data_IF_625572604147
#
_entry.id   IF_625572604147
#
_cell.length_a   1.000
_cell.length_b   1.000
_cell.length_c   1.000
_cell.angle_alpha   90.00
_cell.angle_beta   90.00
_cell.angle_gamma   90.00
#
_symmetry.space_group_name_H-M   'P 1'
#
loop_
_entity.id
_entity.type
_entity.pdbx_description
1 polymer ?
#
# COMPACT_ATOMS: atom_id res chain seq x y z
N UNK A 1 -1.25 -3.06 8.51
CA UNK A 1 -2.09 -3.59 7.69
C UNK A 1 -2.93 -2.16 6.43
N UNK A 2 -2.74 -2.35 5.47
CA UNK A 2 -3.13 -0.86 4.88
C UNK A 2 -4.77 -1.03 4.58
N UNK A 3 -5.54 -0.23 4.22
CA UNK A 3 -6.97 -0.20 4.34
C UNK A 3 -7.90 -1.40 2.90
N UNK A 4 -6.95 -0.98 1.72
CA UNK A 4 -6.99 -2.00 1.00
C UNK A 4 -7.05 -3.76 1.08
N UNK A 5 -5.88 -3.62 1.58
CA UNK A 5 -5.81 -5.28 2.70
C UNK A 5 -6.82 -5.75 2.84
N UNK A 6 -7.26 -4.97 3.77
CA UNK A 6 -8.66 -5.29 5.38
C UNK A 6 -9.54 -5.20 4.14
N UNK A 7 -10.22 -4.45 2.85
CA UNK A 7 -11.09 -4.67 2.41
C UNK A 7 -11.76 -5.76 1.47
N UNK A 8 -9.91 -5.85 0.77
CA UNK A 8 -9.74 -7.99 0.26
C UNK A 8 -10.13 -8.65 1.08
N UNK A 9 -9.85 -8.69 2.73
CA UNK A 9 -10.31 -9.10 3.48
C UNK A 9 -11.49 -9.58 3.54
N UNK A 10 -12.18 -8.29 3.82
CA UNK A 10 -13.99 -8.62 3.65
C UNK A 10 -14.51 -9.41 2.82
N UNK A 11 -13.94 -8.79 1.15
CA UNK A 11 -14.25 -9.29 0.47
C UNK A 11 -14.40 -10.92 0.09
N UNK A 12 -12.84 -11.28 0.08
CA UNK A 12 -12.73 -12.91 0.14
C UNK A 12 -13.22 -13.87 1.62
N UNK A 13 -13.66 -12.92 2.31
CA UNK A 13 -14.46 -14.14 3.46
C UNK A 13 -15.80 -13.75 2.93
N UNK A 14 -16.53 -12.61 2.40
CA UNK A 14 -17.80 -12.95 1.95
C UNK A 14 -18.20 -13.63 0.97
N UNK A 15 -16.88 -13.99 0.14
CA UNK A 15 -17.20 -15.04 -1.19
C UNK A 15 -17.49 -16.23 -0.75
N UNK A 16 -15.89 -16.92 0.22
CA UNK A 16 -16.14 -18.14 0.88
C UNK A 16 -17.58 -18.57 1.91
N UNK A 17 -18.05 -17.57 2.24
CA UNK A 17 -19.41 -17.38 3.23
C UNK A 17 -20.57 -17.47 1.96
N UNK A 18 -20.65 -16.78 0.72
CA UNK A 18 -21.42 -17.26 -0.55
C UNK A 18 -21.21 -18.19 -0.74
N UNK A 19 -20.37 -19.25 -1.27
CA UNK A 19 -19.96 -20.42 -1.63
C UNK A 19 -20.29 -21.82 -0.65
N UNK A 20 -20.24 -21.54 0.88
CA UNK A 20 -20.64 -22.28 1.50
C UNK A 20 -22.23 -22.11 1.80
N UNK A 21 -22.76 -21.08 1.78
CA UNK A 21 -24.07 -21.21 2.01
C UNK A 21 -24.88 -21.30 0.66
N UNK A 22 -24.19 -21.27 -0.51
CA UNK A 22 -24.88 -21.71 -2.13
C UNK A 22 -24.24 -22.25 -2.96
N UNK A 23 -23.58 -23.76 -2.17
CA UNK A 23 -22.57 -24.61 -3.38
C UNK A 23 -22.85 -24.61 -4.59
N UNK A 24 -24.33 -24.02 -5.30
CA UNK A 24 -24.16 -24.40 -6.68
C UNK A 24 -24.84 -22.80 -7.42
N UNK A 25 -23.62 -21.66 -6.47
CA UNK A 25 -23.94 -20.33 -6.88
C UNK A 25 -23.09 -20.17 -8.12
N UNK A 26 -22.13 -21.03 -8.83
CA UNK A 26 -21.57 -20.56 -9.72
C UNK A 26 -22.17 -21.21 -10.90
N UNK A 27 -23.18 -22.27 -11.08
CA UNK A 27 -23.69 -22.37 -12.09
C UNK A 27 -25.26 -21.96 -12.85
N UNK A 28 -25.49 -20.94 -12.13
CA UNK A 28 -26.85 -20.02 -12.04
C UNK A 28 -26.37 -18.74 -12.45
N UNK A 29 -26.74 -18.66 -13.76
CA UNK A 29 -27.03 -17.30 -14.58
C UNK A 29 -27.94 -16.43 -13.94
N UNK A 30 -27.46 -15.06 -14.16
CA UNK A 30 -28.24 -14.06 -14.04
C UNK A 30 -29.84 -13.47 -14.71
N UNK A 31 -29.90 -14.74 -15.56
CA UNK A 31 -31.01 -14.15 -16.19
C UNK A 31 -31.90 -15.61 -16.31
N UNK A 32 -31.59 -16.69 -15.04
CA UNK A 32 -32.37 -17.87 -14.68
C UNK A 32 -33.51 -17.61 -13.83
N UNK A 33 -34.90 -17.69 -14.25
CA UNK A 33 -35.71 -17.83 -13.33
C UNK A 33 -35.40 -19.06 -11.85
N UNK A 34 -34.81 -18.47 -11.12
CA UNK A 34 -34.58 -19.30 -10.10
C UNK A 34 -34.90 -18.48 -8.44
N UNK A 35 -34.39 -19.38 -7.31
CA UNK A 35 -34.89 -18.83 -5.86
C UNK A 35 -34.47 -17.46 -6.46
N UNK A 36 -35.22 -16.27 -5.49
CA UNK A 36 -34.63 -14.79 -5.31
C UNK A 36 -33.23 -14.65 -4.84
N UNK A 37 -33.16 -15.48 -3.29
CA UNK A 37 -31.92 -15.68 -2.66
C UNK A 37 -30.44 -16.21 -3.05
N UNK A 38 -31.02 -16.98 -4.51
CA UNK A 38 -29.51 -17.34 -5.29
C UNK A 38 -29.54 -16.56 -5.64
N UNK A 39 -30.13 -15.89 -6.70
CA UNK A 39 -30.05 -14.94 -7.74
C UNK A 39 -29.70 -13.81 -6.80
N UNK A 40 -30.09 -13.40 -5.98
CA UNK A 40 -29.46 -12.18 -4.93
C UNK A 40 -28.00 -12.99 -4.45
N UNK A 41 -27.86 -13.63 -3.69
CA UNK A 41 -26.36 -14.54 -3.33
C UNK A 41 -25.59 -14.20 -4.99
N UNK A 42 -26.17 -14.68 -6.06
CA UNK A 42 -25.14 -15.02 -7.59
C UNK A 42 -24.80 -13.12 -7.41
N UNK A 43 -25.72 -12.49 -7.80
CA UNK A 43 -25.39 -10.38 -8.00
C UNK A 43 -24.65 -10.21 -6.90
N UNK A 44 -24.30 -10.48 -5.12
CA UNK A 44 -23.21 -10.32 -4.64
C UNK A 44 -22.09 -11.34 -4.88
N UNK A 45 -22.21 -11.90 -5.72
CA UNK A 45 -20.89 -12.70 -5.62
C UNK A 45 -20.31 -11.75 -7.29
N UNK A 46 -20.82 -11.68 -7.98
CA UNK A 46 -20.26 -10.44 -8.82
C UNK A 46 -19.89 -9.35 -8.30
N UNK A 47 -20.57 -8.76 -7.88
CA UNK A 47 -19.62 -7.75 -7.65
C UNK A 47 -18.57 -7.54 -6.69
N UNK A 48 -17.91 -8.85 -6.17
CA UNK A 48 -16.69 -8.99 -5.40
C UNK A 48 -15.67 -10.18 -6.26
N UNK A 49 -16.36 -10.71 -7.12
CA UNK A 49 -15.51 -11.66 -7.66
C UNK A 49 -14.36 -11.17 -8.36
N UNK A 50 -13.85 -9.69 -8.18
CA UNK A 50 -12.25 -9.36 -9.01
C UNK A 50 -11.34 -9.77 -7.53
N UNK A 51 -11.92 -9.58 -6.02
CA UNK A 51 -11.00 -9.52 -5.30
C UNK A 51 -10.35 -11.17 -5.39
N UNK A 52 -9.13 -10.88 -4.38
CA UNK A 52 -8.74 -12.46 -3.75
C UNK A 52 -9.04 -13.61 -3.11
N UNK A 53 -9.29 -14.31 -3.22
CA UNK A 53 -9.50 -15.50 -2.06
C UNK A 53 -8.97 -15.32 -1.42
N UNK A 54 -9.47 -15.87 0.11
CA UNK A 54 -8.50 -15.72 0.89
C UNK A 54 -7.53 -16.69 1.27
N UNK A 55 -7.46 -17.62 0.94
CA UNK A 55 -6.37 -18.88 1.01
C UNK A 55 -4.73 -17.91 -0.16
N UNK A 56 -5.25 -16.88 -1.04
CA UNK A 56 -4.12 -16.16 -1.78
C UNK A 56 -3.48 -14.90 -0.49
N UNK A 57 -4.42 -14.30 -0.03
CA UNK A 57 -4.35 -13.09 0.71
C UNK A 57 -2.77 -13.78 2.16
N UNK A 58 -3.81 -15.18 2.35
CA UNK A 58 -2.88 -15.72 3.41
C UNK A 58 -1.66 -16.25 3.00
N UNK A 59 -1.31 -16.62 1.59
CA UNK A 59 -0.22 -17.34 1.06
C UNK A 59 0.66 -15.63 1.03
N UNK A 60 0.20 -14.43 0.32
CA UNK A 60 0.62 -13.28 -0.07
C UNK A 60 1.42 -12.83 1.46
N UNK A 61 0.64 -13.25 2.78
CA UNK A 61 1.05 -12.62 4.06
C UNK A 61 2.48 -13.40 4.54
N UNK A 62 1.94 -14.75 4.52
CA UNK A 62 2.54 -15.56 5.28
C UNK A 62 3.94 -15.69 4.19
N UNK A 63 4.18 -15.20 2.92
CA UNK A 63 5.31 -15.03 2.00
C UNK A 63 6.21 -13.74 2.56
N UNK A 64 5.40 -12.61 3.03
CA UNK A 64 5.71 -11.21 3.81
C UNK A 64 6.58 -11.38 5.49
N UNK A 65 6.77 -12.64 5.40
CA UNK A 65 6.97 -12.95 6.87
C UNK A 65 8.63 -12.44 7.06
N UNK A 66 9.06 -12.41 8.39
CA UNK A 66 10.94 -11.43 8.37
C UNK A 66 11.82 -12.68 8.05
N UNK A 67 11.39 -13.79 7.39
CA UNK A 67 12.70 -14.37 6.58
C UNK A 67 12.68 -13.77 5.54
N UNK A 68 12.33 -13.30 4.91
CA UNK A 68 11.72 -13.09 2.96
C UNK A 68 12.66 -12.63 2.59
N UNK A 69 13.42 -12.67 1.71
CA UNK A 69 14.51 -12.19 1.00
C UNK A 69 14.05 -12.32 -0.70
N UNK A 70 14.04 -10.92 -0.88
CA UNK A 70 14.01 -10.45 -2.74
C UNK A 70 15.20 -10.83 -2.57
N UNK A 71 15.19 -11.39 -4.44
CA UNK A 71 16.23 -12.14 -5.34
C UNK A 71 16.30 -13.51 -5.64
N UNK A 72 17.19 -13.61 -6.67
CA UNK A 72 17.21 -14.64 -7.25
C UNK A 72 16.96 -15.87 -6.24
N UNK A 73 16.56 -16.77 -7.26
CA UNK A 73 15.43 -17.78 -6.48
C UNK A 73 15.83 -19.35 -7.52
N UNK A 74 16.25 -20.38 -6.87
CA UNK A 74 16.34 -21.48 -8.05
C UNK A 74 15.50 -22.54 -7.28
N UNK A 75 14.63 -23.09 -7.92
CA UNK A 75 13.97 -24.08 -7.99
C UNK A 75 13.62 -25.86 -8.59
N UNK A 76 13.59 -26.42 -8.14
CA UNK A 76 13.29 -27.91 -9.10
C UNK A 76 12.63 -27.79 -9.95
N UNK A 77 12.44 -27.91 -11.29
CA UNK A 77 11.03 -27.88 -12.24
C UNK A 77 10.14 -28.68 -11.65
N UNK A 78 10.05 -29.93 -10.99
CA UNK A 78 8.92 -30.50 -10.51
C UNK A 78 8.17 -29.73 -9.42
N UNK A 79 8.86 -28.87 -8.86
CA UNK A 79 7.91 -28.13 -7.95
C UNK A 79 7.93 -26.77 -8.26
N UNK A 80 8.44 -26.18 -9.40
CA UNK A 80 8.11 -25.12 -10.04
C UNK A 80 7.01 -25.25 -10.60
N UNK A 81 6.49 -26.56 -11.07
CA UNK A 81 5.31 -26.78 -11.92
C UNK A 81 4.35 -27.07 -10.62
N UNK A 82 4.20 -27.83 -9.49
CA UNK A 82 3.39 -27.88 -8.41
C UNK A 82 2.61 -26.66 -8.03
N UNK A 83 3.84 -25.33 -8.10
CA UNK A 83 3.71 -24.06 -7.46
C UNK A 83 3.02 -23.03 -8.89
N UNK A 84 3.09 -23.46 -10.23
CA UNK A 84 2.50 -23.35 -10.81
C UNK A 84 1.62 -23.24 -11.12
N UNK A 85 1.08 -24.74 -11.32
CA UNK A 85 -0.50 -25.37 -11.07
C UNK A 85 -1.40 -24.31 -10.32
N UNK A 86 -1.15 -24.33 -8.88
CA UNK A 86 -1.66 -23.80 -7.70
C UNK A 86 -1.73 -22.07 -7.72
N UNK A 87 -1.04 -20.95 -8.65
CA UNK A 87 -1.13 -20.19 -8.81
C UNK A 87 -1.95 -19.60 -9.78
N UNK A 88 -2.22 -20.23 -11.21
CA UNK A 88 -2.06 -19.82 -12.15
C UNK A 88 -3.96 -19.87 -12.11
N UNK A 89 -4.66 -20.37 -11.60
CA UNK A 89 -6.12 -20.05 -10.83
C UNK A 89 -6.34 -18.58 -10.93
N UNK A 90 -5.38 -18.30 -9.56
CA UNK A 90 -5.44 -16.57 -9.00
C UNK A 90 -4.82 -15.39 -9.94
N UNK A 91 -3.83 -15.92 -10.67
CA UNK A 91 -2.88 -15.63 -11.51
C UNK A 91 -4.15 -14.88 -12.73
N UNK A 92 -4.60 -15.61 -13.67
CA UNK A 92 -5.40 -15.75 -14.43
C UNK A 92 -6.97 -14.24 -13.76
N UNK A 93 -7.30 -14.59 -12.87
CA UNK A 93 -8.32 -14.08 -12.14
C UNK A 93 -7.61 -12.65 -12.32
N UNK A 94 -6.93 -12.61 -11.05
CA UNK A 94 -6.02 -10.99 -11.53
C UNK A 94 -6.12 -10.62 -12.47
N UNK A 95 -5.40 -11.07 -13.23
CA UNK A 95 -5.13 -10.51 -15.19
C UNK A 95 -6.79 -9.90 -15.26
N UNK A 96 -7.78 -10.60 -14.85
CA UNK A 96 -8.91 -10.33 -16.01
C UNK A 96 -9.52 -9.23 -15.09
N UNK A 97 -9.52 -9.32 -13.53
CA UNK A 97 -10.32 -8.19 -12.73
C UNK A 97 -9.19 -6.65 -12.88
N UNK A 98 -8.00 -7.00 -13.35
CA UNK A 98 -6.76 -5.44 -13.51
C UNK A 98 -7.38 -4.99 -14.89
N UNK A 99 -7.27 -6.31 -15.77
CA UNK A 99 -7.67 -5.64 -17.63
C UNK A 99 -8.94 -4.76 -17.34
N UNK A 100 -10.07 -5.68 -16.71
CA UNK A 100 -11.34 -4.82 -16.86
C UNK A 100 -11.63 -3.80 -16.16
N UNK A 101 -11.02 -3.59 -15.41
CA UNK A 101 -10.96 -2.33 -14.51
C UNK A 101 -10.54 -1.07 -15.09
N UNK A 102 -9.31 -1.30 -15.65
CA UNK A 102 -8.34 -0.50 -16.81
C UNK A 102 -8.93 -0.21 -17.63
N UNK A 103 -9.91 -1.48 -18.68
CA UNK A 103 -10.85 -1.22 -19.55
C UNK A 103 -11.77 -0.11 -19.55
N UNK A 104 -12.62 0.13 -18.06
CA UNK A 104 -13.40 0.86 -17.47
C UNK A 104 -13.26 2.28 -17.34
N UNK A 105 -11.70 2.00 -16.53
CA UNK A 105 -11.03 3.35 -16.69
C UNK A 105 -10.09 4.46 -17.75
N UNK A 106 -10.23 3.53 -18.50
CA UNK A 106 -9.16 4.10 -20.06
C UNK A 106 -10.64 4.66 -20.55
N UNK A 107 -11.39 3.63 -20.68
CA UNK A 107 -13.03 4.63 -21.62
C UNK A 107 -12.87 5.88 -20.83
N UNK A 108 -12.93 6.07 -19.27
CA UNK A 108 -13.28 7.69 -18.83
C UNK A 108 -12.09 8.33 -18.89
N UNK A 109 -11.12 7.61 -18.78
CA UNK A 109 -9.80 8.53 -19.13
C UNK A 109 -8.72 8.30 -20.08
N UNK A 110 -8.31 8.95 -21.14
CA UNK A 110 -7.61 8.35 -22.09
C UNK A 110 -5.95 8.13 -21.61
N UNK A 111 -5.76 9.04 -20.49
CA UNK A 111 -4.40 8.95 -19.62
C UNK A 111 -4.03 7.39 -19.19
N UNK A 112 -4.80 6.44 -19.42
CA UNK A 112 -4.99 4.87 -18.63
C UNK A 112 -4.64 4.20 -19.80
N UNK A 113 -4.94 4.94 -20.64
CA UNK A 113 -4.64 3.46 -22.20
C UNK A 113 -3.28 3.08 -22.54
N UNK A 114 -2.15 3.32 -21.88
CA UNK A 114 -1.26 2.92 -21.91
C UNK A 114 -1.12 1.58 -21.09
N UNK A 115 -1.46 1.64 -19.35
CA UNK A 115 -1.77 0.88 -18.39
C UNK A 115 -2.93 0.21 -18.87
N UNK A 116 -4.05 0.32 -19.47
CA UNK A 116 -4.78 -0.56 -20.17
C UNK A 116 -3.91 -2.13 -20.85
N UNK A 117 -3.52 -1.17 -22.23
CA UNK A 117 -2.79 -2.27 -22.81
C UNK A 117 -1.48 -2.75 -22.12
N UNK A 118 -1.07 -2.69 -21.31
CA UNK A 118 0.16 -2.78 -19.77
C UNK A 118 -0.68 -4.02 -19.62
N UNK A 119 -2.03 -4.41 -19.25
CA UNK A 119 -2.57 -4.93 -18.34
C UNK A 119 -3.13 -6.39 -19.51
N UNK A 120 -3.90 -5.90 -20.22
CA UNK A 120 -4.09 -7.14 -21.64
C UNK A 120 -2.85 -7.94 -22.40
N UNK A 121 -2.12 -7.32 -22.03
CA UNK A 121 -0.64 -7.53 -22.34
C UNK A 121 -0.03 -9.00 -21.54
N UNK A 122 -0.35 -8.61 -20.21
CA UNK A 122 -0.02 -9.33 -18.99
C UNK A 122 -1.14 -10.61 -18.95
N UNK A 123 -2.12 -10.18 -19.38
CA UNK A 123 -3.22 -11.61 -19.72
C UNK A 123 -2.93 -12.32 -20.75
N UNK A 124 -2.67 -12.03 -21.92
CA UNK A 124 -2.27 -12.53 -23.30
C UNK A 124 -0.98 -13.11 -22.72
N UNK A 125 -0.02 -12.92 -22.16
CA UNK A 125 0.97 -13.56 -21.54
C UNK A 125 1.22 -14.90 -20.38
N UNK A 126 -0.48 -14.80 -20.05
CA UNK A 126 -0.64 -16.14 -19.19
C UNK A 126 -1.93 -16.67 -20.01
N UNK A 127 -2.61 -16.81 -20.93
CA UNK A 127 -3.39 -17.22 -21.59
C UNK A 127 -3.05 -17.05 -23.40
N UNK A 128 -1.76 -17.02 -23.79
CA UNK A 128 -1.47 -17.34 -25.16
C UNK A 128 -0.70 -18.13 -25.12
N UNK A 129 -0.20 -18.61 -27.13
CA UNK A 129 1.14 -19.34 -27.03
C UNK A 129 2.34 -19.41 -26.54
N UNK A 130 2.24 -18.68 -25.48
CA UNK A 130 3.92 -18.78 -24.87
C UNK A 130 3.64 -18.61 -23.33
N UNK A 131 2.50 -19.07 -23.08
CA UNK A 131 1.86 -19.09 -21.95
C UNK A 131 3.09 -19.78 -20.87
N UNK A 132 3.16 -19.78 -19.32
CA UNK A 132 3.99 -20.65 -18.52
C UNK A 132 3.69 -22.05 -18.28
N UNK A 133 2.58 -22.62 -19.34
CA UNK A 133 2.63 -24.46 -18.72
C UNK A 133 3.56 -24.91 -20.07
N UNK A 134 3.35 -23.99 -21.48
CA UNK A 134 4.06 -24.24 -22.58
C UNK A 134 5.86 -24.05 -22.09
N UNK A 135 6.18 -23.09 -21.98
CA UNK A 135 7.15 -22.75 -21.45
C UNK A 135 8.09 -23.56 -20.39
N UNK A 136 6.99 -24.55 -19.66
CA UNK A 136 7.36 -25.39 -18.49
C UNK A 136 7.60 -26.51 -19.14
N UNK A 137 6.68 -26.55 -20.06
CA UNK A 137 6.93 -28.19 -20.83
C UNK A 137 8.42 -27.89 -21.89
N UNK A 138 8.48 -26.86 -22.41
CA UNK A 138 9.17 -26.81 -23.28
C UNK A 138 11.13 -26.96 -22.14
N UNK A 139 11.23 -26.64 -21.14
CA UNK A 139 12.20 -26.91 -19.87
C UNK A 139 12.44 -28.51 -19.84
N UNK A 140 10.84 -29.00 -19.45
CA UNK A 140 11.40 -29.90 -19.25
C UNK A 140 11.76 -31.24 -20.40
N UNK A 141 11.17 -30.94 -21.72
CA UNK A 141 11.73 -31.48 -22.82
C UNK A 141 13.19 -31.48 -23.09
N UNK A 142 14.04 -30.40 -22.27
CA UNK A 142 15.06 -29.64 -22.61
C UNK A 142 15.98 -30.62 -21.81
N UNK A 143 15.45 -31.48 -20.30
CA UNK A 143 16.46 -31.57 -19.09
C UNK A 143 16.29 -30.79 -18.77
N UNK A 144 16.15 -30.06 -18.27
CA UNK A 144 16.38 -29.06 -17.36
C UNK A 144 16.31 -29.45 -15.73
N UNK A 145 17.18 -29.37 -14.53
CA UNK A 145 16.75 -29.75 -13.13
C UNK A 145 16.08 -28.68 -12.44
N UNK A 146 16.53 -27.64 -12.68
CA UNK A 146 16.43 -26.45 -11.57
C UNK A 146 16.13 -24.84 -12.67
N UNK A 147 15.24 -24.36 -12.31
CA UNK A 147 14.06 -23.11 -13.03
C UNK A 147 15.35 -21.88 -11.72
N UNK A 148 15.72 -20.96 -12.60
CA UNK A 148 16.12 -19.50 -11.43
C UNK A 148 15.03 -18.83 -12.11
N UNK A 149 14.24 -17.99 -10.93
CA UNK A 149 13.85 -16.86 -11.14
C UNK A 149 13.78 -15.03 -10.17
N UNK A 150 12.94 -14.48 -10.41
CA UNK A 150 13.31 -13.09 -9.37
C UNK A 150 12.24 -13.36 -8.16
N UNK A 151 12.38 -13.68 -6.75
CA UNK A 151 11.12 -13.91 -6.65
C UNK A 151 11.05 -12.67 -5.33
N UNK A 152 10.10 -12.00 -5.26
CA UNK A 152 9.42 -11.21 -4.74
C UNK A 152 8.67 -11.31 -3.83
N UNK A 153 8.64 -11.30 -2.24
CA UNK A 153 8.28 -11.56 -1.10
C UNK A 153 6.63 -10.95 -0.94
N UNK A 154 5.76 -11.77 -0.61
CA UNK A 154 4.33 -11.18 -1.17
C UNK A 154 4.19 -10.50 -2.66
N UNK A 155 4.54 -10.60 -3.36
CA UNK A 155 3.73 -10.10 -4.82
C UNK A 155 2.92 -11.23 -4.69
N UNK A 156 1.90 -10.54 -6.16
CA UNK A 156 0.39 -10.91 -6.07
C UNK A 156 0.85 -12.44 -7.02
N UNK A 157 -0.01 -13.27 -6.99
CA UNK A 157 -0.43 -15.03 -7.94
C UNK A 157 0.07 -14.50 -9.39
N UNK A 158 -0.33 -13.27 -10.15
CA UNK A 158 0.09 -12.19 -11.35
C UNK A 158 1.32 -12.30 -11.63
N UNK A 159 1.91 -11.56 -10.28
CA UNK A 159 3.42 -11.10 -10.69
C UNK A 159 4.26 -12.79 -10.42
N UNK A 160 4.37 -13.23 -9.47
CA UNK A 160 5.04 -14.60 -9.48
C UNK A 160 4.91 -15.06 -10.54
N UNK A 161 3.64 -15.67 -10.90
CA UNK A 161 3.46 -16.14 -12.29
C UNK A 161 4.50 -15.53 -13.34
N UNK A 162 4.16 -14.34 -14.05
CA UNK A 162 4.97 -13.52 -14.85
C UNK A 162 6.91 -13.88 -14.54
N UNK A 163 7.25 -13.88 -12.82
CA UNK A 163 8.21 -13.75 -12.52
C UNK A 163 8.83 -15.16 -13.25
N UNK A 164 7.94 -16.52 -12.86
CA UNK A 164 8.33 -17.36 -12.86
C UNK A 164 8.76 -17.90 -14.93
N UNK A 165 7.90 -17.04 -15.75
CA UNK A 165 7.67 -16.94 -17.17
C UNK A 165 8.96 -16.15 -17.49
N UNK A 166 9.29 -14.89 -17.09
CA UNK A 166 10.45 -14.46 -17.11
C UNK A 166 11.96 -15.49 -17.35
N UNK A 167 11.91 -16.20 -15.96
CA UNK A 167 12.85 -16.85 -15.42
C UNK A 167 12.99 -18.07 -16.49
N UNK A 168 11.93 -18.65 -16.95
CA UNK A 168 11.80 -19.75 -18.41
C UNK A 168 12.64 -18.90 -19.42
N UNK A 169 12.07 -18.37 -19.76
CA UNK A 169 12.35 -17.28 -21.09
C UNK A 169 13.69 -17.12 -21.30
N UNK A 170 14.34 -16.02 -20.08
CA UNK A 170 15.51 -16.07 -19.86
C UNK A 170 16.57 -17.52 -20.29
N UNK A 171 16.10 -18.73 -18.97
CA UNK A 171 16.87 -19.81 -19.47
C UNK A 171 16.45 -20.27 -20.94
N UNK A 172 15.96 -20.44 -21.59
CA UNK A 172 15.63 -20.65 -22.74
C UNK A 172 16.39 -19.75 -23.76
N UNK A 173 16.64 -18.61 -23.56
CA UNK A 173 17.56 -17.80 -24.21
C UNK A 173 19.05 -18.00 -24.25
N UNK A 174 19.22 -18.26 -22.80
CA UNK A 174 20.69 -18.27 -22.96
C UNK A 174 21.00 -19.52 -23.66
N UNK A 175 20.24 -21.00 -23.73
CA UNK A 175 21.02 -21.95 -25.00
C UNK A 175 21.62 -21.48 -26.07
N UNK A 176 19.84 -20.18 -26.69
CA UNK A 176 20.52 -19.70 -28.48
C UNK A 176 22.09 -19.27 -28.61
N UNK A 177 22.15 -18.74 -27.01
CA UNK A 177 23.90 -17.65 -26.86
C UNK A 177 24.87 -18.78 -27.35
N UNK A 178 25.01 -20.03 -26.20
CA UNK A 178 25.36 -21.04 -25.71
C UNK A 178 25.58 -21.95 -27.38
N UNK A 179 24.52 -22.37 -27.92
CA UNK A 179 24.75 -22.83 -29.36
C UNK A 179 25.15 -22.18 -30.51
N UNK A 180 24.85 -20.89 -30.57
CA UNK A 180 25.37 -19.53 -31.73
C UNK A 180 27.17 -19.82 -31.74
N UNK A 181 27.43 -19.58 -29.51
CA UNK A 181 28.82 -19.46 -29.38
C UNK A 181 29.27 -20.61 -29.43
N UNK A 182 29.57 -21.83 -30.65
CA UNK A 182 30.20 -22.98 -30.30
C UNK A 182 31.66 -22.66 -29.47
N UNK A 183 32.01 -23.78 -29.24
CA UNK A 183 33.82 -23.62 -28.11
C UNK A 183 33.80 -23.10 -28.57
N UNK A 184 35.24 -22.06 -28.10
CA UNK A 184 36.39 -21.89 -28.38
C UNK A 184 37.32 -22.98 -28.95
N UNK A 185 37.33 -22.71 -30.38
CA UNK A 185 38.85 -23.36 -30.41
C UNK A 185 39.92 -23.34 -30.47
N UNK A 186 40.48 -24.29 -29.67
CA UNK A 186 42.08 -24.31 -28.88
C UNK A 186 42.93 -23.85 -30.04
N UNK A 187 43.52 -22.74 -30.67
CA UNK A 187 44.63 -23.03 -30.96
C UNK A 187 45.44 -22.33 -30.21
N UNK A 188 46.56 -22.87 -29.51
CA UNK A 188 47.96 -22.44 -28.96
C UNK A 188 48.37 -22.02 -29.89
N UNK A 189 49.32 -21.34 -29.30
CA UNK A 189 50.64 -20.61 -29.84
C UNK A 189 50.87 -19.47 -31.40
N UNK A 190 51.05 -18.46 -31.02
CA UNK A 190 52.53 -17.93 -30.70
C UNK A 190 52.73 -16.58 -31.05
N UNK A 191 53.17 -15.96 -29.77
CA UNK A 191 54.62 -15.33 -29.61
C UNK A 191 54.35 -13.19 -29.91
N UNK A 192 54.50 -12.50 -28.75
CA UNK A 192 55.24 -11.26 -28.68
C UNK A 192 55.12 -10.24 -29.60
N UNK A 193 54.44 -9.28 -27.86
CA UNK A 193 55.12 -8.53 -28.07
C UNK A 193 55.05 -7.30 -26.42
N UNK A 194 55.81 -7.69 -25.76
CA UNK A 194 55.51 -6.22 -24.36
C UNK A 194 55.81 -4.99 -25.02
N UNK A 195 56.02 -3.90 -24.22
CA UNK A 195 55.91 -3.84 -22.87
C UNK A 195 55.17 -3.22 -21.95
N UNK A 196 55.92 -4.37 -20.60
CA UNK A 196 55.33 -3.18 -19.28
C UNK A 196 55.77 -1.60 -18.97
N UNK A 197 55.22 -1.07 -18.48
CA UNK A 197 55.13 -0.27 -17.28
C UNK A 197 54.53 -0.19 -16.33
N UNK A 198 55.18 -1.12 -14.69
CA UNK A 198 55.20 -0.06 -13.58
C UNK A 198 54.66 0.87 -13.08
N UNK A 199 53.97 -0.07 -11.43
CA UNK A 199 53.74 0.53 -10.30
C UNK A 199 54.33 1.65 -9.64
N UNK A 200 54.04 2.63 -8.88
CA UNK A 200 53.93 2.94 -7.85
C UNK A 200 53.10 3.40 -6.68
N UNK A 201 52.45 3.08 -5.79
CA UNK A 201 53.12 3.41 -4.59
C UNK A 201 52.48 4.71 -4.35
N UNK A 202 51.66 5.20 -3.75
CA UNK A 202 51.68 5.34 -1.97
C UNK A 202 50.86 5.32 -1.19
N UNK A 203 51.89 4.40 0.24
CA UNK A 203 51.62 3.84 1.31
C UNK A 203 52.01 5.41 2.38
N UNK A 204 50.81 5.75 2.99
CA UNK A 204 51.07 6.63 4.65
C UNK A 204 50.33 5.52 5.54
N UNK A 205 49.99 4.13 5.78
CA UNK A 205 50.55 4.20 7.12
C UNK A 205 49.84 5.72 8.45
N UNK A 206 48.78 5.76 9.25
CA UNK A 206 48.66 4.36 9.98
C UNK A 206 48.52 4.59 11.29
N UNK A 207 47.80 4.08 12.73
CA UNK A 207 48.02 3.46 13.70
C UNK A 207 46.91 4.33 14.61
N UNK A 208 45.88 2.65 14.88
CA UNK A 208 45.90 2.19 16.14
C UNK A 208 45.65 3.48 17.57
N UNK A 209 44.99 2.92 18.64
CA UNK A 209 44.38 1.54 18.40
C UNK A 209 43.35 1.79 20.02
N UNK A 210 42.53 0.62 20.34
CA UNK A 210 42.22 0.11 21.38
C UNK A 210 40.90 1.06 22.12
N UNK A 211 40.12 0.47 23.08
CA UNK A 211 39.86 -0.51 22.79
C UNK A 211 38.83 -0.33 24.44
N UNK A 212 37.29 -0.57 24.65
CA UNK A 212 36.39 -0.80 26.16
C UNK A 212 35.40 -1.39 25.44
N UNK A 213 35.63 -3.04 26.03
CA UNK A 213 34.37 -3.33 26.83
C UNK A 213 32.94 -2.55 27.16
N UNK A 214 31.65 -3.46 26.56
CA UNK A 214 30.93 -3.72 27.28
C UNK A 214 29.81 -3.60 28.26
N UNK A 215 28.39 -4.00 28.41
CA UNK A 215 27.12 -3.45 28.38
C UNK A 215 26.95 -3.18 29.54
N UNK A 216 25.70 -2.88 29.73
CA UNK A 216 24.99 -2.51 31.32
C UNK A 216 23.47 -2.70 31.03
N UNK A 217 22.95 -3.79 31.68
CA UNK A 217 21.50 -4.18 32.22
C UNK A 217 21.23 -2.93 33.29
N UNK A 218 19.85 -2.70 33.53
CA UNK A 218 19.33 -2.98 34.66
C UNK A 218 17.74 -2.88 33.93
N UNK A 219 16.79 -3.31 34.61
CA UNK A 219 16.27 -3.90 35.55
C UNK A 219 14.98 -2.53 36.08
N UNK A 220 13.59 -2.76 36.01
CA UNK A 220 12.68 -3.41 36.90
C UNK A 220 12.56 -2.84 38.02
N UNK A 221 11.64 -2.38 38.64
CA UNK A 221 10.49 -3.09 39.32
C UNK A 221 9.36 -2.10 39.80
N UNK A 222 8.20 -2.37 39.12
CA UNK A 222 6.76 -3.21 40.59
C UNK A 222 6.28 -2.81 41.36
N UNK A 223 5.04 -2.17 41.50
CA UNK A 223 4.04 -3.52 41.65
C UNK A 223 2.30 -2.76 42.62
N UNK A 224 1.59 -3.41 42.01
CA UNK A 224 0.08 -3.49 42.66
C UNK A 224 -0.82 -2.28 42.74
N UNK A 225 -2.16 -2.31 42.42
CA UNK A 225 -2.70 -3.52 42.70
C UNK A 225 -4.18 -3.54 42.67
N UNK A 226 -5.16 -4.29 41.82
CA UNK A 226 -6.74 -4.14 42.15
C UNK A 226 -7.48 -3.18 42.16
N UNK A 227 -8.17 -3.17 40.93
CA UNK A 227 -9.59 -4.33 41.26
C UNK A 227 -10.64 -3.80 40.02
N UNK A 228 -11.44 -4.76 39.71
CA UNK A 228 -12.36 -5.23 38.12
C UNK A 228 -13.36 -4.56 37.89
N UNK A 229 -13.23 -4.57 36.78
CA UNK A 229 -14.41 -4.42 35.96
C UNK A 229 -15.23 -3.74 35.26
N UNK A 230 -15.39 -4.41 33.73
CA UNK A 230 -16.53 -4.34 33.09
C UNK A 230 -15.81 -3.72 31.81
N UNK A 231 -15.60 -4.37 30.39
CA UNK A 231 -15.50 -3.57 28.89
C UNK A 231 -14.78 -3.38 28.12
N UNK A 232 -13.80 -4.80 27.80
CA UNK A 232 -12.78 -5.04 26.49
C UNK A 232 -13.51 -3.97 25.58
N UNK A 233 -12.35 -3.21 24.72
CA UNK A 233 -12.72 -2.46 23.60
C UNK A 233 -11.36 -1.58 23.06
N UNK A 234 -10.92 -2.34 22.32
CA UNK A 234 -9.43 -1.81 21.44
C UNK A 234 -9.52 -0.52 20.48
N UNK A 235 -8.48 0.36 20.75
CA UNK A 235 -8.72 1.60 19.96
C UNK A 235 -7.52 1.81 18.44
N UNK A 236 -7.73 0.57 18.02
CA UNK A 236 -7.11 1.28 17.00
C UNK A 236 -8.62 1.83 15.72
N UNK A 237 -8.67 2.75 16.11
CA UNK A 237 -9.86 3.68 14.93
C UNK A 237 -9.04 3.78 13.69
N UNK A 238 -9.31 2.70 12.84
CA UNK A 238 -9.83 2.69 11.44
C UNK A 238 -10.83 3.37 10.51
N UNK A 239 -10.52 3.77 9.60
CA UNK A 239 -12.12 4.40 9.09
C UNK A 239 -13.33 4.15 8.63
N UNK A 240 -13.29 2.36 8.75
CA UNK A 240 -14.78 1.29 8.70
C UNK A 240 -15.18 0.98 9.67
N UNK A 241 -15.25 1.71 10.98
CA UNK A 241 -15.15 1.56 12.53
C UNK A 241 -16.32 2.35 12.73
N UNK A 242 -16.14 3.17 11.78
CA UNK A 242 -17.36 4.80 12.23
C UNK A 242 -18.33 4.51 11.66
N UNK A 243 -18.73 3.66 10.48
CA UNK A 243 -19.94 3.35 9.33
C UNK A 243 -21.02 2.63 10.20
N UNK A 244 -20.24 2.06 11.51
CA UNK A 244 -21.56 1.09 12.37
C UNK A 244 -21.69 2.23 13.37
N UNK A 245 -21.46 2.91 13.97
CA UNK A 245 -22.36 3.82 14.64
C UNK A 245 -22.50 5.18 14.45
N UNK A 246 -22.54 5.70 12.69
CA UNK A 246 -23.94 6.61 12.10
C UNK A 246 -24.79 5.66 11.81
N UNK A 247 -26.21 6.29 12.77
CA UNK A 247 -27.59 5.81 12.12
C UNK A 247 -27.88 5.79 10.84
N UNK A 248 -28.43 4.87 10.69
CA UNK A 248 -28.51 4.36 9.05
C UNK A 248 -29.29 5.69 8.22
N UNK A 249 -28.15 5.81 7.22
CA UNK A 249 -28.69 7.31 6.18
C UNK A 249 -28.67 8.48 6.19
N UNK A 250 -26.82 8.18 5.69
CA UNK A 250 -26.51 9.52 5.11
C UNK A 250 -25.67 9.49 4.02
N UNK A 251 -25.94 9.53 2.96
CA UNK A 251 -24.94 9.97 1.94
C UNK A 251 -24.27 10.51 2.36
N UNK A 252 -22.69 10.78 1.72
CA UNK A 252 -21.76 11.86 1.79
C UNK A 252 -22.03 12.94 0.58
N UNK A 253 -22.53 14.36 0.82
CA UNK A 253 -23.41 15.00 -0.06
C UNK A 253 -22.02 15.76 -0.89
N UNK A 254 -22.45 15.64 -2.47
CA UNK A 254 -21.37 16.79 -2.98
C UNK A 254 -21.38 17.92 -2.53
N UNK A 255 -19.85 18.55 -2.68
CA UNK A 255 -19.49 20.14 -1.85
C UNK A 255 -18.87 19.42 -0.67
N UNK A 256 -18.94 17.97 -0.31
CA UNK A 256 -18.24 17.89 1.50
C UNK A 256 -16.70 18.26 1.15
N UNK A 257 -15.95 18.31 1.79
CA UNK A 257 -14.50 18.71 2.03
C UNK A 257 -13.95 17.98 3.27
N UNK A 258 -12.36 17.51 2.79
CA UNK A 258 -11.70 16.62 3.82
C UNK A 258 -10.10 17.25 3.41
N UNK A 259 -9.28 16.96 4.40
CA UNK A 259 -7.62 16.94 3.92
C UNK A 259 -7.37 15.29 4.58
N UNK A 260 -6.54 15.68 3.78
CA UNK A 260 -5.64 13.79 3.44
C UNK A 260 -4.08 14.12 3.54
N UNK A 261 -3.19 13.80 4.54
CA UNK A 261 -2.07 13.52 4.88
C UNK A 261 -1.65 12.57 4.83
N UNK A 262 -1.07 12.44 3.74
CA UNK A 262 -0.03 11.00 3.17
C UNK A 262 1.32 11.33 2.07
N UNK A 263 1.99 9.86 2.41
CA UNK A 263 3.52 10.06 1.72
C UNK A 263 4.00 11.44 1.37
N UNK A 264 3.95 12.18 2.55
CA UNK A 264 4.86 13.56 2.45
C UNK A 264 4.11 14.66 1.81
N UNK A 265 2.96 14.65 1.41
CA UNK A 265 1.83 15.38 0.59
C UNK A 265 0.67 15.69 1.72
N UNK A 266 -0.06 16.77 2.02
CA UNK A 266 -1.37 17.33 2.67
C UNK A 266 -1.98 17.67 1.35
N UNK A 267 -3.43 17.20 1.03
CA UNK A 267 -4.17 17.02 0.00
C UNK A 267 -5.28 17.57 1.05
N UNK A 268 -5.34 18.99 0.31
CA UNK A 268 -7.22 19.68 0.28
C UNK A 268 -8.25 18.97 -1.10
N UNK A 269 -9.15 18.39 -0.46
CA UNK A 269 -9.70 17.56 -1.02
C UNK A 269 -11.54 17.97 -1.15
N UNK A 270 -11.98 17.99 -2.07
CA UNK A 270 -13.51 18.93 -2.37
C UNK A 270 -14.26 17.42 -3.17
N UNK A 271 -15.61 16.87 -2.67
CA UNK A 271 -16.28 15.90 -3.06
C UNK A 271 -17.31 17.01 -5.02
N UNK A 272 -17.09 16.20 -5.42
CA UNK A 272 -17.62 16.43 -6.83
C UNK A 272 -18.43 15.19 -7.89
N UNK A 273 -19.87 15.13 -8.40
CA UNK A 273 -20.49 14.22 -8.48
C UNK A 273 -20.08 13.05 -7.85
N UNK A 274 -19.86 12.51 -6.75
CA UNK A 274 -19.71 11.47 -6.04
C UNK A 274 -18.07 11.14 -5.72
N UNK A 275 -16.83 11.71 -6.37
CA UNK A 275 -15.83 11.33 -6.53
C UNK A 275 -15.00 12.85 -5.41
N UNK A 276 -13.76 12.30 -5.29
CA UNK A 276 -13.21 13.62 -4.30
C UNK A 276 -12.14 13.71 -5.62
N UNK A 277 -12.14 14.79 -5.55
CA UNK A 277 -11.06 16.28 -6.35
C UNK A 277 -10.13 16.71 -5.74
N UNK A 278 -8.60 17.12 -5.65
CA UNK A 278 -7.87 17.38 -4.84
C UNK A 278 -7.74 19.49 -5.61
N UNK A 279 -8.37 20.31 -4.55
CA UNK A 279 -8.59 21.36 -4.78
C UNK A 279 -6.78 22.12 -4.82
N UNK A 280 -6.25 21.62 -3.21
CA UNK A 280 -4.62 21.89 -2.92
C UNK A 280 -3.99 21.11 -2.84
N UNK A 281 -2.38 20.66 -2.90
CA UNK A 281 -1.25 20.32 -2.45
C UNK A 281 -0.42 21.39 -2.00
N UNK A 282 -0.30 20.70 -0.51
CA UNK A 282 1.03 21.69 0.15
C UNK A 282 1.63 20.09 0.68
N UNK A 283 3.19 20.40 1.29
CA UNK A 283 4.00 19.58 1.82
C UNK A 283 3.22 19.15 2.62
N UNK A 284 3.32 17.65 3.54
CA UNK A 284 2.77 17.58 4.81
C UNK A 284 3.58 17.89 5.95
N UNK A 285 4.58 18.75 5.86
CA UNK A 285 5.51 19.53 7.08
C UNK A 285 4.75 18.27 8.70
N UNK A 286 4.74 19.05 9.50
CA UNK A 286 4.55 18.07 10.78
C UNK A 286 2.97 17.63 11.23
N UNK A 287 2.13 17.47 10.21
CA UNK A 287 0.56 17.28 9.89
C UNK A 287 0.94 15.77 10.83
N UNK A 288 0.06 15.30 11.41
CA UNK A 288 -0.44 13.45 11.45
C UNK A 288 -1.08 13.13 10.10
N UNK A 289 -0.27 12.12 9.48
CA UNK A 289 -0.91 11.23 8.52
C UNK A 289 -2.38 10.91 8.91
N UNK A 290 -3.16 10.78 7.70
CA UNK A 290 -4.91 10.75 8.29
C UNK A 290 -5.37 11.12 6.89
N UNK A 291 -6.91 10.68 7.17
CA UNK A 291 -8.10 11.80 6.41
C UNK A 291 -9.15 12.19 7.35
N UNK A 292 -8.94 13.41 6.82
CA UNK A 292 -9.79 14.58 7.89
C UNK A 292 -10.72 14.86 7.70
N UNK A 293 -11.95 14.62 8.19
CA UNK A 293 -12.99 15.02 7.56
C UNK A 293 -13.65 16.40 7.98
N UNK A 294 -13.73 16.91 7.26
CA UNK A 294 -14.04 18.80 7.29
C UNK A 294 -15.62 19.41 7.76
N UNK A 295 -16.22 18.04 6.85
CA UNK A 295 -17.81 18.60 6.67
C UNK A 295 -18.62 17.97 7.79
N UNK A 296 -18.10 16.85 8.42
CA UNK A 296 -18.25 16.25 9.68
C UNK A 296 -17.71 17.04 10.95
N UNK A 297 -16.71 17.64 11.21
CA UNK A 297 -16.06 18.69 12.23
C UNK A 297 -17.13 19.12 13.19
N UNK A 298 -17.06 18.29 14.56
CA UNK A 298 -17.53 18.56 15.74
C UNK A 298 -17.47 20.25 16.10
N UNK A 299 -18.18 20.90 15.68
CA UNK A 299 -18.15 22.37 16.16
C UNK A 299 -17.67 22.90 17.64
N UNK A 300 -16.41 23.59 17.75
CA UNK A 300 -15.93 23.93 18.86
C UNK A 300 -17.15 24.44 19.91
N UNK A 301 -16.97 23.46 21.09
CA UNK A 301 -17.58 24.76 22.36
C UNK A 301 -17.17 25.44 22.87
N UNK A 302 -17.69 26.87 22.69
CA UNK A 302 -17.20 28.22 23.20
C UNK A 302 -17.41 28.60 24.47
N UNK A 303 -17.68 27.44 25.63
CA UNK A 303 -18.00 27.38 26.65
C UNK A 303 -16.70 27.50 27.70
N UNK A 304 -17.01 28.42 28.31
CA UNK A 304 -15.49 28.93 29.58
C UNK A 304 -14.90 27.60 29.70
N UNK A 305 -13.43 27.69 29.76
CA UNK A 305 -12.34 27.06 29.98
C UNK A 305 -12.41 25.30 28.89
N UNK A 306 -13.24 25.35 27.56
CA UNK A 306 -12.92 24.69 26.78
C UNK A 306 -11.86 24.63 26.34
N UNK A 307 -11.15 23.21 26.34
CA UNK A 307 -9.68 23.39 25.37
C UNK A 307 -9.84 22.48 24.51
N UNK A 308 -8.70 22.76 23.71
CA UNK A 308 -8.38 22.20 22.34
C UNK A 308 -7.38 21.57 22.10
N UNK A 309 -6.56 20.80 22.04
CA UNK A 309 -5.02 20.17 21.67
C UNK A 309 -4.80 19.64 20.80
N UNK A 310 -3.87 20.01 19.28
CA UNK A 310 -3.93 19.39 18.33
C UNK A 310 -3.66 20.10 17.32
N UNK A 311 -2.77 19.46 16.16
CA UNK A 311 -2.81 20.07 15.25
C UNK A 311 -3.54 20.83 14.27
N UNK A 312 -2.95 21.92 13.50
CA UNK A 312 -4.40 22.73 12.74
C UNK A 312 -3.91 22.15 11.25
N UNK A 313 -5.40 21.77 10.97
CA UNK A 313 -5.33 20.96 9.91
C UNK A 313 -5.77 22.13 8.75
N UNK A 314 -6.25 22.58 8.50
CA UNK A 314 -6.80 23.48 7.48
C UNK A 314 -7.45 25.21 8.18
N UNK A 315 -7.38 26.19 7.52
CA UNK A 315 -7.74 27.15 7.80
C UNK A 315 -8.57 28.21 6.50
N UNK A 316 -9.78 28.01 6.44
CA UNK A 316 -10.75 28.81 5.27
C UNK A 316 -11.68 29.75 6.38
N UNK A 317 -12.39 30.97 5.73
CA UNK A 317 -13.28 31.58 5.75
C UNK A 317 -14.49 30.92 6.45
N UNK A 318 -14.89 29.52 6.50
CA UNK A 318 -15.68 28.47 7.30
C UNK A 318 -15.48 28.31 8.56
N UNK A 319 -13.93 28.33 8.87
CA UNK A 319 -13.39 27.87 10.19
C UNK A 319 -12.35 27.49 10.32
N UNK A 320 -11.28 27.23 11.15
CA UNK A 320 -10.34 26.49 11.79
C UNK A 320 -10.27 25.52 12.27
N UNK A 321 -9.58 24.52 11.96
CA UNK A 321 -10.26 22.97 11.83
C UNK A 321 -8.42 22.38 12.42
N UNK A 322 -9.00 22.01 13.58
CA UNK A 322 -8.02 21.49 14.17
C UNK A 322 -8.31 19.66 14.51
N UNK A 323 -6.97 18.89 14.74
CA UNK A 323 -7.16 17.35 15.43
C UNK A 323 -8.02 17.59 16.80
N UNK A 324 -8.88 17.08 17.42
CA UNK A 324 -8.93 17.00 18.63
C UNK A 324 -9.78 15.53 19.10
N UNK A 325 -9.26 14.40 20.23
CA UNK A 325 -9.36 13.22 20.29
C UNK A 325 -8.96 12.52 18.52
N UNK A 326 -10.42 11.55 18.58
CA UNK A 326 -10.43 11.28 17.37
C UNK A 326 -10.74 11.53 16.16
N UNK A 327 -11.44 12.50 15.99
CA UNK A 327 -11.71 13.82 14.68
C UNK A 327 -11.09 14.99 14.90
N UNK A 328 -12.58 15.90 14.29
CA UNK A 328 -11.94 17.04 13.96
C UNK A 328 -12.88 18.40 14.82
N UNK A 329 -11.75 19.18 15.32
CA UNK A 329 -12.92 20.23 15.87
C UNK A 329 -12.89 21.37 15.20
N UNK A 330 -13.78 21.97 15.07
CA UNK A 330 -13.99 23.23 14.23
C UNK A 330 -14.85 24.46 14.41
N UNK A 331 -13.54 25.22 14.88
CA UNK A 331 -13.31 26.57 15.55
C UNK A 331 -13.97 27.32 14.35
N UNK A 332 -15.42 29.00 15.50
CA UNK A 332 -15.05 29.81 14.13
C UNK A 332 -14.33 30.66 14.28
N UNK A 333 -13.32 31.51 13.23
CA UNK A 333 -12.38 32.39 12.82
C UNK A 333 -12.63 33.76 13.48
N UNK A 334 -13.81 34.20 13.53
CA UNK A 334 -14.14 35.29 14.21
C UNK A 334 -13.66 35.20 15.90
N UNK A 335 -13.88 33.86 16.33
CA UNK A 335 -13.05 33.92 17.56
C UNK A 335 -11.66 34.08 18.44
N UNK A 336 -10.92 34.40 17.06
CA UNK A 336 -9.57 34.24 17.54
C UNK A 336 -8.84 36.03 16.57
N UNK A 337 -8.02 36.09 18.18
CA UNK A 337 -7.29 37.85 17.33
C UNK A 337 -6.55 37.67 16.62
N UNK A 338 -5.68 36.41 16.21
CA UNK A 338 -5.00 35.80 15.57
C UNK A 338 -5.33 34.31 15.08
N UNK A 339 -5.69 33.76 14.05
CA UNK A 339 -5.87 32.81 13.44
C UNK A 339 -4.83 32.04 13.65
N UNK A 340 -4.44 30.77 14.43
CA UNK A 340 -3.24 29.53 14.11
C UNK A 340 -3.16 29.41 12.66
N UNK A 341 -1.69 28.97 12.44
CA UNK A 341 -1.41 28.71 11.05
C UNK A 341 -1.37 26.73 10.68
N UNK A 342 -2.11 27.12 9.61
CA UNK A 342 -1.78 25.19 9.62
C UNK A 342 -0.07 24.27 9.84
N UNK A 343 -0.51 23.42 10.37
CA UNK A 343 0.50 22.83 10.80
C UNK A 343 1.23 22.90 12.01
N UNK A 344 0.71 24.04 12.94
CA UNK A 344 1.09 24.45 14.22
C UNK A 344 0.44 23.71 15.34
N UNK A 345 0.67 22.76 16.40
CA UNK A 345 0.15 22.40 16.93
C UNK A 345 -0.56 23.30 18.66
N UNK A 346 -1.02 24.46 18.24
CA UNK A 346 -1.66 25.00 19.28
C UNK A 346 -2.52 24.12 21.15
N UNK A 347 -2.64 24.80 22.08
CA UNK A 347 -3.45 24.33 22.63
C UNK A 347 -4.53 25.80 22.97
N UNK A 348 -5.86 25.66 22.38
CA UNK A 348 -7.22 26.63 22.48
C UNK A 348 -7.39 26.28 23.63
N UNK A 349 -7.68 27.65 24.36
CA UNK A 349 -8.17 27.57 25.64
C UNK A 349 -9.88 28.68 25.63
N UNK A 350 -10.86 28.23 25.41
CA UNK A 350 -12.19 29.60 25.55
C UNK A 350 -12.26 30.11 27.05
N UNK A 351 -12.43 31.37 26.78
CA UNK A 351 -12.56 32.56 27.72
C UNK A 351 -13.57 33.49 26.98
N UNK A 352 -14.63 33.82 28.42
CA UNK A 352 -16.09 34.40 27.41
C UNK A 352 -16.54 34.22 25.88
N UNK A 353 -16.01 33.24 25.10
CA UNK A 353 -16.36 32.69 23.75
C UNK A 353 -15.24 32.93 22.96
N UNK A 354 -14.31 33.50 23.19
CA UNK A 354 -12.79 33.91 22.61
C UNK A 354 -11.93 32.95 22.83
N UNK A 355 -11.57 32.44 21.51
CA UNK A 355 -10.19 31.63 21.59
C UNK A 355 -8.95 32.31 21.58
N UNK A 356 -8.36 31.50 23.34
CA UNK A 356 -6.82 32.20 23.24
C UNK A 356 -5.91 31.11 23.38
N UNK A 357 -4.67 31.49 22.52
CA UNK A 357 -4.20 30.55 22.28
C UNK A 357 -3.18 30.33 23.03
N UNK A 358 -2.79 29.12 24.23
CA UNK A 358 -1.56 28.54 24.92
C UNK A 358 -0.49 27.78 24.42
N UNK A 359 0.64 28.10 24.40
CA UNK A 359 1.74 27.19 24.19
C UNK A 359 2.06 27.29 22.17
N UNK A 360 2.80 28.19 21.85
CA UNK A 360 3.14 28.39 21.18
C UNK A 360 4.90 27.70 21.31
N UNK A 361 4.96 26.62 20.56
CA UNK A 361 6.35 26.26 19.79
C UNK A 361 6.85 26.82 19.43
N UNK A 362 8.15 27.71 20.10
CA UNK A 362 9.25 28.56 19.74
C UNK A 362 10.14 28.26 18.46
N UNK A 363 9.50 27.37 17.32
CA UNK A 363 10.70 26.84 16.38
C UNK A 363 10.25 27.20 15.07
N UNK A 364 9.07 28.16 15.11
CA UNK A 364 8.92 28.65 13.74
C UNK A 364 9.05 30.22 13.53
N UNK A 365 9.96 30.71 14.36
CA UNK A 365 10.52 31.94 14.40
C UNK A 365 12.13 31.66 13.45
N UNK A 366 12.13 31.13 12.00
CA UNK A 366 13.51 31.45 11.15
C UNK A 366 13.10 31.75 10.23
N UNK A 367 12.64 32.96 9.80
CA UNK A 367 13.55 33.47 8.65
C UNK A 367 12.64 34.87 8.20
N UNK A 368 13.12 36.07 8.64
CA UNK A 368 12.97 37.31 8.65
C UNK A 368 13.69 38.65 9.57
N UNK A 369 14.96 38.50 9.01
CA UNK A 369 15.16 40.03 9.35
C UNK A 369 17.12 39.97 9.33
N UNK A 370 17.59 40.96 8.45
CA UNK A 370 18.52 41.93 8.10
C UNK A 370 20.12 41.59 8.40
N UNK A 371 21.27 41.59 7.44
CA UNK A 371 21.98 42.50 7.63
C UNK A 371 22.69 43.21 6.38
N UNK A 372 22.45 44.55 6.63
CA UNK A 372 23.18 45.41 6.44
C UNK A 372 24.04 46.33 6.97
N UNK A 373 24.92 46.16 6.97
CA UNK A 373 26.53 47.02 6.42
C UNK A 373 27.12 47.00 5.71
#
# INVERSE_FOLDING_TARGET
>A
MDAVTRDNLYMARDIEVLHRAFPDIEAVKLSDEGPRSLIQARMSLNMINGADRLQEIVRQSVDRGPASIAGPHTLPIGEAEAELSALLPAARRQAESIATRLATASYRNRSLEPAYKHATARKAALDGELGPEQLLSALQSRGDADLTFERVPGATALDRVLAYREGMERQLAQQHKERHNGPPRETSESQAHGPELDAKVFDVRGRHAEEFSRPQHERSSAQGGSVQGLLSLGRGSTLAGLADKVPAGRSIPDGAEQVVVMNGSRLHERRYEGKWEVQKSDPQGMLPKGVFRLDTAASAKADDGATYAGSILHVSARGVYQVHGNGVARHEPAAFQQVPKIGDSPKIVYVQGRATITGRDPQSQGLGLGRSR
#
